data_IF_331338105528
#
_entry.id   IF_331338105528
#
_cell.length_a   1.000
_cell.length_b   1.000
_cell.length_c   1.000
_cell.angle_alpha   90.00
_cell.angle_beta   90.00
_cell.angle_gamma   90.00
#
_symmetry.space_group_name_H-M   'P 1'
#
loop_
_entity.id
_entity.type
_entity.pdbx_description
1 polymer ?
#
# COMPACT_ATOMS: atom_id res chain seq x y z
N UNK A 1 -32.30 -73.42 -2.40
CA UNK A 1 -30.97 -72.74 -1.33
C UNK A 1 -29.94 -72.91 -2.34
N UNK A 2 -29.42 -71.84 -2.67
CA UNK A 2 -27.65 -71.83 -3.07
C UNK A 2 -26.98 -70.40 -3.05
N UNK A 3 -26.08 -70.01 -2.15
CA UNK A 3 -25.11 -69.26 -2.52
C UNK A 3 -25.65 -67.81 -3.55
N UNK A 4 -24.74 -67.05 -2.37
CA UNK A 4 -24.11 -65.62 -2.78
C UNK A 4 -23.30 -65.29 -4.27
N UNK A 5 -24.16 -63.92 -4.71
CA UNK A 5 -23.01 -62.87 -5.32
C UNK A 5 -23.13 -61.81 -5.06
N UNK A 6 -22.66 -61.08 -3.79
CA UNK A 6 -22.23 -59.59 -3.38
C UNK A 6 -21.57 -59.21 -4.61
N UNK A 7 -21.23 -58.57 -5.82
CA UNK A 7 -20.48 -57.85 -6.44
C UNK A 7 -20.84 -57.34 -7.05
N UNK A 8 -20.12 -55.56 -7.28
CA UNK A 8 -20.82 -54.74 -7.77
C UNK A 8 -20.76 -53.34 -6.67
N UNK A 9 -20.87 -53.14 -5.39
CA UNK A 9 -21.25 -52.42 -4.59
C UNK A 9 -19.73 -50.97 -4.17
N UNK A 10 -19.00 -51.36 -4.46
CA UNK A 10 -17.45 -50.48 -4.46
C UNK A 10 -16.97 -50.11 -5.75
N UNK A 11 -17.54 -49.30 -6.66
CA UNK A 11 -16.89 -48.57 -7.58
C UNK A 11 -18.03 -47.54 -8.03
N UNK A 12 -18.72 -46.89 -7.10
CA UNK A 12 -19.87 -45.68 -7.73
C UNK A 12 -19.16 -44.43 -6.29
N UNK A 13 -18.40 -44.94 -5.40
CA UNK A 13 -17.86 -44.14 -4.11
C UNK A 13 -16.43 -43.26 -5.09
N UNK A 14 -15.76 -43.58 -5.90
CA UNK A 14 -14.83 -43.21 -6.22
C UNK A 14 -14.59 -41.96 -7.15
N UNK A 15 -15.76 -41.53 -7.67
CA UNK A 15 -15.91 -40.55 -8.51
C UNK A 15 -16.42 -39.20 -8.59
N UNK A 16 -16.98 -39.34 -7.06
CA UNK A 16 -17.94 -37.46 -6.36
C UNK A 16 -16.76 -37.15 -5.65
N UNK A 17 -15.51 -37.23 -5.27
CA UNK A 17 -14.67 -37.01 -4.50
C UNK A 17 -13.26 -36.05 -5.55
N UNK A 18 -13.68 -35.94 -6.89
CA UNK A 18 -12.59 -34.84 -7.20
C UNK A 18 -12.80 -34.03 -7.67
N UNK A 19 -13.47 -33.00 -6.89
CA UNK A 19 -14.13 -31.98 -7.95
C UNK A 19 -13.62 -30.86 -6.62
N UNK A 20 -12.87 -30.91 -5.36
CA UNK A 20 -12.54 -30.56 -4.28
C UNK A 20 -11.15 -30.00 -3.91
N UNK A 21 -10.35 -29.92 -5.25
CA UNK A 21 -9.34 -28.99 -5.39
C UNK A 21 -8.61 -28.22 -6.23
N UNK A 22 -9.32 -27.37 -6.46
CA UNK A 22 -8.98 -26.33 -6.69
C UNK A 22 -8.42 -25.45 -5.79
N UNK A 23 -6.96 -25.51 -5.05
CA UNK A 23 -6.19 -24.75 -4.85
C UNK A 23 -6.32 -23.53 -4.97
N UNK A 24 -6.81 -22.92 -4.70
CA UNK A 24 -6.30 -21.02 -5.39
C UNK A 24 -5.02 -20.94 -4.42
N UNK A 25 -3.79 -20.93 -5.47
CA UNK A 25 -2.85 -20.58 -5.15
C UNK A 25 -3.21 -18.42 -4.76
N UNK A 26 -3.04 -18.29 -3.45
CA UNK A 26 -3.75 -16.98 -2.58
C UNK A 26 -2.01 -16.42 -2.98
N UNK A 27 -1.36 -15.76 -3.84
CA UNK A 27 -0.18 -15.31 -4.47
C UNK A 27 -0.59 -13.60 -3.93
N UNK A 28 -0.55 -13.18 -2.80
CA UNK A 28 -1.05 -12.35 -1.96
C UNK A 28 0.08 -11.66 -1.37
N UNK A 29 0.91 -11.71 -1.98
CA UNK A 29 1.96 -10.88 -1.36
C UNK A 29 2.44 -10.13 -1.87
N UNK A 30 2.76 -9.66 -2.88
CA UNK A 30 3.22 -8.59 -4.00
C UNK A 30 2.55 -7.29 -3.78
N UNK A 31 0.88 -7.69 -3.93
CA UNK A 31 0.24 -6.61 -3.83
C UNK A 31 -0.34 -6.01 -2.77
N UNK A 32 0.19 -6.09 -1.55
CA UNK A 32 -0.05 -5.65 -0.44
C UNK A 32 1.81 -4.43 -0.52
N UNK A 33 2.72 -4.44 -1.08
CA UNK A 33 4.04 -3.95 -1.44
C UNK A 33 4.49 -3.71 -2.56
N UNK A 34 3.29 -2.61 -3.08
CA UNK A 34 3.77 -2.17 -4.48
C UNK A 34 4.86 -1.52 -4.53
N UNK A 35 5.56 -2.08 -5.73
CA UNK A 35 6.49 -1.44 -6.55
C UNK A 35 6.26 0.34 -6.67
N UNK A 36 6.95 1.22 -6.09
CA UNK A 36 7.20 2.50 -6.79
C UNK A 36 8.27 3.17 -7.95
N UNK A 37 7.37 3.51 -8.65
CA UNK A 37 8.31 5.08 -9.34
C UNK A 37 8.00 6.14 -9.45
N UNK A 38 9.00 6.89 -9.69
CA UNK A 38 8.90 8.30 -9.79
C UNK A 38 9.55 8.74 -10.77
N UNK A 39 8.67 9.43 -12.00
CA UNK A 39 9.74 9.68 -13.38
C UNK A 39 10.68 8.38 -14.16
N UNK A 40 10.16 7.13 -14.36
CA UNK A 40 10.74 6.21 -14.32
C UNK A 40 11.84 5.34 -13.51
N UNK A 41 11.95 6.00 -12.33
CA UNK A 41 12.92 5.44 -11.41
C UNK A 41 12.19 4.94 -10.04
N UNK A 42 12.99 3.58 -10.06
CA UNK A 42 12.31 3.00 -9.34
C UNK A 42 12.83 3.27 -7.75
N UNK A 43 11.91 3.17 -7.05
CA UNK A 43 12.51 3.76 -5.29
C UNK A 43 12.31 2.65 -4.26
N UNK A 44 13.35 2.25 -3.88
CA UNK A 44 13.65 1.84 -2.56
C UNK A 44 13.14 1.69 -1.49
N UNK A 45 11.90 1.69 -1.03
CA UNK A 45 11.12 2.45 0.29
C UNK A 45 9.97 1.10 0.29
N UNK A 46 9.95 0.99 1.77
CA UNK A 46 9.45 0.05 2.44
C UNK A 46 7.71 0.63 2.15
N UNK A 47 6.76 0.22 0.93
CA UNK A 47 6.14 0.67 0.79
C UNK A 47 4.94 -0.61 0.86
N UNK A 48 3.91 0.23 2.05
CA UNK A 48 2.49 -0.79 2.30
C UNK A 48 1.17 -0.43 1.94
N UNK A 49 -0.09 -1.34 1.52
CA UNK A 49 -1.18 -1.03 1.52
C UNK A 49 -2.05 -1.26 2.56
N UNK A 50 -2.66 -0.39 3.00
CA UNK A 50 -3.70 -0.37 4.31
C UNK A 50 -4.81 -1.34 3.79
N UNK A 51 -5.30 -2.17 4.62
CA UNK A 51 -6.67 -3.20 4.66
C UNK A 51 -7.89 -2.22 3.44
N UNK A 52 -8.00 -0.39 4.01
CA UNK A 52 -8.67 0.31 3.13
C UNK A 52 -8.19 0.67 1.64
N UNK A 53 -7.06 0.00 1.08
CA UNK A 53 -6.50 0.60 -0.32
C UNK A 53 -5.64 1.41 -0.12
N UNK A 54 -4.85 2.20 0.99
CA UNK A 54 -4.41 3.44 0.84
C UNK A 54 -2.98 2.63 0.90
N UNK A 55 -1.85 3.59 -0.18
CA UNK A 55 -0.66 3.24 0.09
C UNK A 55 0.14 4.24 0.76
N UNK A 56 0.68 3.82 2.00
CA UNK A 56 1.71 4.18 3.15
C UNK A 56 3.28 4.38 2.64
N UNK A 57 3.87 5.18 3.21
CA UNK A 57 4.90 5.19 2.85
C UNK A 57 6.05 5.76 3.90
N UNK A 58 7.19 5.40 4.32
CA UNK A 58 8.30 6.61 5.26
C UNK A 58 8.01 7.66 4.52
N UNK A 59 7.73 8.95 5.30
CA UNK A 59 7.66 10.45 5.18
C UNK A 59 9.10 10.43 4.47
N UNK A 60 10.32 10.29 4.93
CA UNK A 60 11.56 10.94 4.57
C UNK A 60 11.86 10.72 3.20
N UNK A 61 11.69 9.58 2.62
CA UNK A 61 12.05 9.39 1.64
C UNK A 61 10.72 9.38 0.61
N UNK A 62 9.93 9.61 0.61
CA UNK A 62 8.96 10.35 -0.05
C UNK A 62 9.18 11.62 -0.66
N UNK A 63 9.91 12.45 0.70
CA UNK A 63 9.59 13.95 0.78
C UNK A 63 11.25 14.50 0.28
N UNK A 64 12.06 13.56 0.12
CA UNK A 64 13.76 13.75 -0.29
C UNK A 64 13.64 13.67 -1.50
N UNK A 65 12.96 12.11 -2.05
CA UNK A 65 12.75 12.27 -3.34
C UNK A 65 12.27 13.58 -4.32
N UNK A 66 11.62 13.99 -4.03
CA UNK A 66 10.65 15.30 -4.18
C UNK A 66 11.50 16.63 -4.09
N UNK A 67 13.26 16.15 -3.71
CA UNK A 67 13.80 18.05 -3.57
C UNK A 67 13.28 18.39 -2.57
N UNK A 68 12.44 17.78 -0.97
CA UNK A 68 12.28 18.74 0.08
C UNK A 68 12.82 18.69 1.23
N UNK A 69 12.73 19.56 1.73
CA UNK A 69 13.90 19.70 3.34
C UNK A 69 12.65 19.03 4.00
N UNK A 70 13.50 18.03 5.14
CA UNK A 70 12.47 17.22 5.85
C UNK A 70 13.18 17.73 7.31
N UNK A 71 12.29 17.99 8.22
CA UNK A 71 12.52 18.52 9.90
C UNK A 71 11.74 17.77 10.75
N UNK A 72 11.92 16.85 11.77
CA UNK A 72 10.96 16.58 12.44
C UNK A 72 10.98 16.98 14.01
N UNK A 73 9.72 17.34 14.35
CA UNK A 73 9.47 17.89 15.90
C UNK A 73 9.15 17.09 16.36
N UNK A 74 9.62 16.84 17.48
CA UNK A 74 9.71 15.21 18.94
C UNK A 74 8.49 15.28 19.38
N UNK A 75 7.99 16.99 19.92
CA UNK A 75 7.48 17.41 20.85
C UNK A 75 6.01 17.57 20.44
N UNK A 76 5.48 17.76 19.13
CA UNK A 76 4.54 17.84 18.65
C UNK A 76 4.07 16.66 18.05
N UNK A 77 4.94 15.58 17.71
CA UNK A 77 5.02 14.31 16.41
C UNK A 77 4.74 14.60 15.41
N UNK A 78 4.99 15.61 14.45
CA UNK A 78 5.03 16.46 13.39
C UNK A 78 6.31 16.08 12.42
N UNK A 79 6.09 16.57 11.30
CA UNK A 79 6.81 16.55 10.25
C UNK A 79 6.50 17.63 9.79
N UNK A 80 7.46 18.71 9.20
CA UNK A 80 7.27 19.66 8.36
C UNK A 80 8.66 19.32 7.33
N UNK A 81 8.18 19.25 5.89
CA UNK A 81 8.87 19.34 4.61
C UNK A 81 8.35 20.23 4.03
N UNK A 82 9.54 21.18 3.31
CA UNK A 82 9.84 22.28 2.62
C UNK A 82 10.33 22.42 1.34
N UNK A 83 10.21 23.15 0.55
CA UNK A 83 11.06 23.61 -0.91
C UNK A 83 10.67 24.57 -1.26
N UNK A 84 11.02 25.57 -2.32
CA UNK A 84 10.75 26.59 -2.76
C UNK A 84 9.30 27.17 -3.06
N UNK A 85 8.22 25.96 -3.14
CA UNK A 85 7.19 26.27 -3.58
C UNK A 85 5.81 25.86 -2.21
N UNK A 86 6.11 24.66 -1.49
CA UNK A 86 5.49 24.65 -0.45
C UNK A 86 6.06 24.22 0.78
N UNK A 87 5.30 24.22 2.03
CA UNK A 87 5.47 23.96 3.50
C UNK A 87 4.25 22.91 3.97
N UNK A 88 4.45 22.13 3.72
CA UNK A 88 4.14 20.78 4.60
C UNK A 88 3.89 20.12 5.50
N UNK A 89 2.93 20.38 6.59
CA UNK A 89 3.13 19.63 8.18
C UNK A 89 2.02 18.87 7.89
N UNK A 90 2.80 17.70 8.18
CA UNK A 90 1.84 16.28 9.29
C UNK A 90 2.29 15.92 10.57
N UNK A 91 0.88 15.95 11.32
CA UNK A 91 1.28 15.79 12.35
C UNK A 91 0.74 13.75 12.88
N UNK A 92 1.89 13.23 13.69
CA UNK A 92 0.99 11.77 13.50
C UNK A 92 -0.56 11.96 14.34
N UNK A 93 -1.12 11.01 13.59
CA UNK A 93 -2.41 10.76 14.25
C UNK A 93 -3.68 11.47 14.34
N UNK A 94 -3.25 12.62 13.25
CA UNK A 94 -4.10 13.47 12.67
C UNK A 94 -4.69 13.43 11.41
N UNK A 95 -5.96 13.96 11.19
CA UNK A 95 -6.85 14.04 9.68
C UNK A 95 -6.21 15.38 9.25
N UNK A 96 -5.39 16.44 9.97
CA UNK A 96 -5.59 17.88 9.45
C UNK A 96 -4.13 17.56 9.09
N UNK A 97 -3.85 18.10 7.56
CA UNK A 97 -2.80 18.28 7.30
C UNK A 97 -2.77 20.18 7.26
N UNK A 98 -1.28 20.69 6.97
CA UNK A 98 -1.46 21.85 6.91
C UNK A 98 -0.36 22.08 5.36
N UNK A 99 -0.80 22.40 4.26
CA UNK A 99 -0.01 23.17 3.18
C UNK A 99 0.03 24.39 3.11
N UNK A 100 1.65 25.46 3.00
CA UNK A 100 1.42 26.81 2.80
C UNK A 100 0.80 27.46 3.97
N UNK A 101 0.27 27.00 4.96
CA UNK A 101 -0.78 27.43 6.24
C UNK A 101 -1.69 26.90 6.14
N UNK A 102 -2.68 26.70 5.13
CA UNK A 102 -4.10 26.10 4.92
C UNK A 102 -4.67 24.68 5.44
N UNK A 103 -5.32 24.39 5.79
CA UNK A 103 -5.32 23.00 6.55
C UNK A 103 -6.16 22.02 5.34
N UNK A 104 -6.18 20.90 5.22
CA UNK A 104 -6.31 20.29 4.01
C UNK A 104 -6.85 18.97 5.15
N UNK A 105 -8.09 18.10 4.60
CA UNK A 105 -8.78 16.76 5.86
C UNK A 105 -7.46 15.71 4.83
N UNK A 106 -7.17 14.77 5.81
CA UNK A 106 -6.87 13.50 5.04
C UNK A 106 -7.48 12.31 5.25
N UNK A 107 -7.39 11.70 3.98
CA UNK A 107 -8.63 10.15 4.16
C UNK A 107 -7.94 9.25 5.29
N UNK A 108 -6.45 9.27 5.58
CA UNK A 108 -5.89 8.29 6.11
C UNK A 108 -4.82 9.69 7.21
N UNK A 109 -4.90 9.20 8.48
CA UNK A 109 -3.98 9.79 9.10
C UNK A 109 -2.84 9.06 9.09
N UNK A 110 -1.29 10.29 8.90
CA UNK A 110 -0.42 9.90 9.50
C UNK A 110 0.07 8.87 10.94
N UNK A 111 1.20 7.87 10.41
CA UNK A 111 1.29 6.85 11.68
C UNK A 111 2.86 6.80 11.79
N UNK A 112 3.08 6.54 12.98
CA UNK A 112 4.21 6.15 13.40
C UNK A 112 4.38 4.53 13.63
N UNK A 113 5.39 4.09 13.27
CA UNK A 113 5.69 2.68 12.96
C UNK A 113 6.75 2.52 14.21
N UNK A 114 6.83 0.74 14.43
CA UNK A 114 7.75 0.63 16.11
C UNK A 114 9.41 1.32 15.42
N UNK A 115 9.72 1.30 14.60
CA UNK A 115 11.02 2.17 14.25
C UNK A 115 11.33 3.49 14.54
N UNK A 116 9.69 4.18 15.19
CA UNK A 116 9.89 5.92 14.72
C UNK A 116 9.17 6.39 13.75
N UNK A 117 9.42 5.73 12.82
CA UNK A 117 9.21 6.42 11.57
C UNK A 117 7.91 6.93 10.99
N UNK A 118 7.60 8.45 10.23
CA UNK A 118 6.22 8.61 9.75
C UNK A 118 5.76 7.89 8.77
N UNK A 119 4.34 6.95 8.95
CA UNK A 119 4.20 7.14 7.28
C UNK A 119 3.04 7.57 6.69
N UNK A 120 2.92 7.82 5.67
CA UNK A 120 2.05 8.87 5.26
C UNK A 120 1.30 8.28 3.98
N UNK A 121 0.12 8.51 3.70
CA UNK A 121 -0.09 8.84 2.42
C UNK A 121 0.50 8.78 1.13
N UNK A 122 1.08 7.78 0.51
CA UNK A 122 1.63 8.23 -1.01
C UNK A 122 1.02 9.44 -1.83
N UNK A 123 0.05 9.16 -2.18
CA UNK A 123 -0.91 9.71 -3.47
C UNK A 123 -1.27 10.86 -2.70
N UNK A 124 -1.75 11.23 -1.45
CA UNK A 124 -1.55 12.69 -1.35
C UNK A 124 -0.74 13.69 -1.19
N UNK A 125 0.62 12.82 -1.16
CA UNK A 125 1.65 13.56 -1.40
C UNK A 125 2.17 14.26 -2.38
N UNK A 126 2.00 13.08 -3.15
CA UNK A 126 2.27 13.51 -5.04
C UNK A 126 1.45 14.69 -5.66
N UNK A 127 -0.08 14.57 -5.40
CA UNK A 127 -0.39 14.62 -5.60
C UNK A 127 -0.96 16.52 -5.35
N UNK A 128 -0.23 16.37 -4.04
CA UNK A 128 0.37 17.98 -3.41
C UNK A 128 0.89 18.65 -4.29
N UNK A 129 1.95 17.58 -4.62
CA UNK A 129 3.62 18.59 -5.22
C UNK A 129 3.18 18.61 -6.89
N UNK A 130 1.68 18.01 -7.32
CA UNK A 130 1.44 18.15 -8.69
C UNK A 130 1.65 16.91 -9.30
N UNK A 131 1.86 16.05 -8.92
CA UNK A 131 2.61 14.88 -9.52
C UNK A 131 0.70 14.29 -9.88
N UNK A 132 0.65 12.94 -11.04
CA UNK A 132 -0.07 11.78 -11.40
C UNK A 132 0.15 11.03 -10.60
N UNK A 133 -0.76 10.11 -10.24
CA UNK A 133 -0.52 8.94 -9.64
C UNK A 133 -1.67 8.06 -10.46
N UNK A 134 -0.83 6.64 -10.77
CA UNK A 134 -1.48 5.91 -11.74
C UNK A 134 -0.78 4.69 -10.88
N UNK A 135 -1.99 3.42 -10.92
CA UNK A 135 -1.64 2.28 -9.88
C UNK A 135 -2.03 1.46 -11.17
N UNK A 136 -1.27 0.51 -11.10
CA UNK A 136 -1.51 -0.69 -12.49
C UNK A 136 -1.21 -1.86 -11.35
N UNK A 137 -2.30 -2.79 -11.37
CA UNK A 137 -2.55 -3.96 -10.87
C UNK A 137 -2.42 -5.54 -11.32
N UNK A 138 -1.91 -6.72 -11.49
CA UNK A 138 -2.58 -7.70 -11.74
C UNK A 138 -2.94 -8.27 -10.40
N UNK A 139 -2.84 -9.80 -10.69
CA UNK A 139 -3.43 -10.64 -9.63
C UNK A 139 -2.10 -10.91 -8.74
N UNK A 140 -0.99 -11.15 -8.92
CA UNK A 140 0.07 -11.20 -7.94
C UNK A 140 0.34 -9.88 -7.55
N UNK A 141 1.04 -8.57 -8.84
CA UNK A 141 1.86 -8.06 -8.24
C UNK A 141 0.77 -6.16 -8.20
N UNK A 142 1.71 -5.10 -8.13
CA UNK A 142 0.72 -3.90 -8.17
C UNK A 142 2.06 -2.91 -8.09
N UNK A 143 2.07 -2.22 -8.73
CA UNK A 143 3.02 -0.80 -9.54
C UNK A 143 2.39 0.41 -9.23
N UNK A 144 2.67 1.49 -8.79
CA UNK A 144 2.44 2.98 -8.42
C UNK A 144 3.58 3.54 -9.16
N UNK A 145 3.18 4.39 -10.28
CA UNK A 145 3.94 5.42 -11.25
C UNK A 145 3.52 6.28 -10.54
N UNK A 146 4.59 7.48 -10.61
CA UNK A 146 4.30 8.66 -10.54
C UNK A 146 4.86 9.99 -11.42
N UNK A 147 4.38 10.37 -11.90
CA UNK A 147 4.82 11.60 -13.38
C UNK A 147 4.86 13.00 -12.95
N UNK A 148 5.41 13.92 -13.41
CA UNK A 148 4.95 15.20 -13.80
C UNK A 148 3.80 15.43 -14.96
N UNK A 149 2.71 16.38 -14.53
CA UNK A 149 2.23 16.70 -15.74
C UNK A 149 2.71 17.37 -16.69
#
# INVERSE_FOLDING_TARGET
MNFFKFSKCIFVIAFIVAVFNYQSNFANASRQNPSIYVDNTKLDIDASVTYNGTTLVPFRAIFEEFGMKVAWDNKNKSVTATNENFTIILTNNSYTASINGKEYQLIQVPSLSRDGSLFVNLRFIAETLGYDVIWEKTDTDAIIYISSQ
#
